data_IF_413947579925
#
_entry.id   IF_413947579925
#
_cell.length_a   1.000
_cell.length_b   1.000
_cell.length_c   1.000
_cell.angle_alpha   90.00
_cell.angle_beta   90.00
_cell.angle_gamma   90.00
#
_symmetry.space_group_name_H-M   'P 1'
#
loop_
_entity.id
_entity.type
_entity.pdbx_description
1 polymer ?
#
# COMPACT_ATOMS: atom_id res chain seq x y z
N UNK A 1 9.89 -28.77 4.85
CA UNK A 1 9.75 -27.84 6.13
C UNK A 1 9.13 -26.88 5.46
N UNK A 2 7.65 -26.30 5.26
CA UNK A 2 7.62 -24.99 5.11
C UNK A 2 8.15 -23.99 6.37
N UNK A 3 8.61 -23.36 5.78
CA UNK A 3 9.36 -22.01 6.57
C UNK A 3 8.09 -20.97 7.17
N UNK A 4 8.25 -21.32 8.12
CA UNK A 4 7.50 -20.60 9.41
C UNK A 4 6.92 -19.38 8.54
N UNK A 5 5.83 -19.10 8.43
CA UNK A 5 5.04 -17.78 7.52
C UNK A 5 5.42 -16.56 8.85
N UNK A 6 6.28 -15.47 8.42
CA UNK A 6 6.40 -14.26 9.25
C UNK A 6 4.77 -12.99 9.54
N UNK A 7 4.32 -13.96 10.72
CA UNK A 7 3.00 -13.23 10.64
C UNK A 7 2.75 -11.70 11.02
N UNK A 8 4.43 -10.94 11.73
CA UNK A 8 4.61 -9.76 11.62
C UNK A 8 4.32 -8.90 10.93
N UNK A 9 4.89 -9.18 9.42
CA UNK A 9 4.76 -9.01 8.41
C UNK A 9 3.45 -8.87 7.61
N UNK A 10 2.58 -9.46 7.72
CA UNK A 10 1.12 -9.69 7.53
C UNK A 10 0.62 -8.88 8.46
N UNK A 11 0.84 -8.79 9.92
CA UNK A 11 0.07 -7.71 10.61
C UNK A 11 0.49 -6.32 9.96
N UNK A 12 1.42 -6.00 10.22
CA UNK A 12 1.88 -4.82 10.00
C UNK A 12 1.88 -4.20 8.43
N UNK A 13 1.73 -4.54 6.87
CA UNK A 13 1.02 -4.86 5.98
C UNK A 13 -0.52 -4.60 5.73
N UNK A 14 -1.38 -5.73 6.61
CA UNK A 14 -2.50 -5.37 7.03
C UNK A 14 -3.06 -4.44 7.64
N UNK A 15 -2.22 -4.03 8.71
CA UNK A 15 -2.67 -2.14 9.23
C UNK A 15 -2.09 -0.93 8.38
N UNK A 16 -1.08 -1.16 7.77
CA UNK A 16 -0.96 -0.11 7.33
C UNK A 16 -1.78 -0.28 5.53
N UNK A 17 -2.71 -1.27 5.26
CA UNK A 17 -4.06 -1.59 3.97
C UNK A 17 -5.03 -0.91 5.08
N UNK A 18 -4.93 -1.02 5.94
CA UNK A 18 -6.40 -0.76 6.55
C UNK A 18 -6.40 0.74 7.00
N UNK A 19 -5.38 1.62 7.35
CA UNK A 19 -5.23 2.86 7.29
C UNK A 19 -5.48 3.65 6.04
N UNK A 20 -4.80 2.86 4.99
CA UNK A 20 -4.94 3.42 3.61
C UNK A 20 -6.82 3.24 3.01
N UNK A 21 -7.13 2.20 3.41
CA UNK A 21 -9.16 1.86 3.49
C UNK A 21 -9.42 3.27 4.63
N UNK A 22 -9.53 3.51 5.64
CA UNK A 22 -9.66 4.68 6.44
C UNK A 22 -9.25 5.69 6.04
N UNK A 23 -8.03 6.09 5.56
CA UNK A 23 -7.86 7.76 4.68
C UNK A 23 -8.87 7.59 3.55
N UNK A 24 -9.17 6.93 2.95
CA UNK A 24 -9.92 6.94 1.65
C UNK A 24 -11.56 6.94 2.46
N UNK A 25 -11.77 6.14 2.77
CA UNK A 25 -13.35 6.67 3.51
C UNK A 25 -13.27 8.18 3.88
N UNK A 26 -12.57 8.67 4.70
CA UNK A 26 -12.29 10.23 5.15
C UNK A 26 -12.54 10.97 3.77
N UNK A 27 -11.28 11.16 3.33
CA UNK A 27 -11.32 12.00 1.83
C UNK A 27 -12.57 11.68 0.68
N UNK A 28 -12.72 10.67 0.78
CA UNK A 28 -14.25 10.16 -0.35
C UNK A 28 -15.67 10.67 0.64
N UNK A 29 -15.65 10.69 1.51
CA UNK A 29 -17.14 11.31 2.54
C UNK A 29 -17.18 13.01 2.50
N UNK A 30 -15.87 13.23 2.81
CA UNK A 30 -15.41 14.83 2.45
C UNK A 30 -15.71 15.32 1.33
N UNK A 31 -15.45 14.74 0.34
CA UNK A 31 -15.19 15.26 -0.92
C UNK A 31 -17.03 15.12 -1.41
N UNK A 32 -17.45 14.16 -1.32
CA UNK A 32 -18.82 14.61 -1.79
C UNK A 32 -19.67 14.93 -0.84
N UNK A 33 -19.78 14.96 0.92
CA UNK A 33 -20.65 15.26 1.47
C UNK A 33 -20.11 17.08 1.61
N UNK A 34 -19.15 17.04 1.49
CA UNK A 34 -18.83 19.32 1.84
C UNK A 34 -18.16 18.90 3.06
N UNK A 35 -18.48 17.99 4.43
CA UNK A 35 -18.36 18.06 5.77
C UNK A 35 -16.98 17.76 6.10
N UNK A 36 -16.07 18.76 6.87
CA UNK A 36 -14.89 18.50 7.33
C UNK A 36 -14.81 18.26 8.59
N UNK A 37 -14.01 16.66 8.77
CA UNK A 37 -13.89 15.97 9.79
C UNK A 37 -12.25 16.45 10.51
N UNK A 38 -12.86 17.51 11.43
CA UNK A 38 -11.91 18.49 11.90
C UNK A 38 -11.29 17.44 13.16
N UNK A 39 -9.75 17.40 13.00
CA UNK A 39 -9.32 16.28 14.19
C UNK A 39 -8.89 14.56 13.50
N UNK A 40 -9.86 14.16 12.46
CA UNK A 40 -8.93 13.07 11.67
C UNK A 40 -8.17 13.36 10.70
N UNK A 41 -8.01 15.01 10.26
CA UNK A 41 -7.40 15.06 9.28
C UNK A 41 -5.53 15.01 9.83
N UNK A 42 -5.97 15.65 11.37
CA UNK A 42 -4.37 15.09 12.08
C UNK A 42 -3.74 14.00 12.17
N UNK A 43 -4.89 13.03 12.54
CA UNK A 43 -5.07 10.95 12.34
C UNK A 43 -4.13 11.08 10.83
N UNK A 44 -4.89 11.24 9.53
CA UNK A 44 -4.31 10.94 8.51
C UNK A 44 -2.90 11.85 8.01
N UNK A 45 -2.02 12.63 8.81
CA UNK A 45 -0.74 12.45 8.84
C UNK A 45 0.06 11.92 9.22
N UNK A 46 -0.87 11.79 10.85
CA UNK A 46 -0.07 11.06 11.81
C UNK A 46 0.60 9.73 11.12
N UNK A 47 -0.54 8.80 10.43
CA UNK A 47 -0.47 7.38 9.79
C UNK A 47 0.23 7.42 8.41
N UNK A 48 0.96 9.02 7.61
CA UNK A 48 1.47 8.70 6.54
C UNK A 48 2.64 7.75 6.34
N UNK A 49 3.18 7.76 7.24
CA UNK A 49 5.09 7.06 7.45
C UNK A 49 4.44 5.66 6.98
N UNK A 50 3.05 5.26 7.91
CA UNK A 50 2.87 4.01 7.73
C UNK A 50 2.08 2.76 7.09
N UNK A 51 1.64 3.89 6.04
CA UNK A 51 0.34 3.32 5.14
C UNK A 51 1.35 3.06 3.87
N UNK A 52 1.64 3.81 2.84
CA UNK A 52 2.35 3.23 1.42
C UNK A 52 4.08 3.39 1.40
N UNK A 53 4.45 4.13 2.20
CA UNK A 53 5.54 4.00 2.47
C UNK A 53 6.28 2.93 3.16
N UNK A 54 5.29 2.21 3.94
CA UNK A 54 5.60 1.17 4.98
C UNK A 54 5.19 -0.06 4.04
N UNK A 55 4.13 0.26 2.76
CA UNK A 55 3.75 -1.20 2.03
C UNK A 55 5.18 -1.09 0.83
N UNK A 56 5.05 -0.33 0.36
CA UNK A 56 6.75 -0.24 -0.75
C UNK A 56 8.06 -0.88 0.37
N UNK A 57 8.34 -0.90 1.51
CA UNK A 57 9.24 -1.39 1.96
C UNK A 57 8.76 -2.59 2.17
N UNK A 58 8.19 -2.85 2.61
CA UNK A 58 7.51 -4.18 3.38
C UNK A 58 7.64 -5.11 1.91
N UNK A 59 7.69 -4.63 0.66
CA UNK A 59 7.59 -5.09 -0.58
C UNK A 59 8.75 -5.15 -1.07
N UNK A 60 9.89 -4.66 -0.58
CA UNK A 60 11.59 -4.33 -0.42
C UNK A 60 12.18 -6.18 -0.27
N UNK A 61 11.38 -6.34 0.86
CA UNK A 61 11.98 -7.38 2.02
C UNK A 61 11.77 -8.69 1.18
N UNK A 62 10.84 -8.99 0.57
CA UNK A 62 11.05 -10.49 -0.17
C UNK A 62 11.52 -9.81 -1.69
N UNK A 63 12.15 -8.94 -2.48
CA UNK A 63 12.93 -9.22 -3.33
C UNK A 63 14.00 -10.40 -3.28
N UNK A 64 14.88 -9.97 -2.17
CA UNK A 64 16.39 -10.82 -2.52
C UNK A 64 15.79 -12.29 -2.56
N UNK A 65 14.49 -12.96 -1.37
CA UNK A 65 13.84 -14.39 -1.34
C UNK A 65 13.52 -14.88 -2.95
N UNK A 66 12.72 -13.45 -3.44
CA UNK A 66 12.28 -13.88 -4.81
C UNK A 66 13.01 -14.02 -5.80
N UNK A 67 14.61 -13.65 -5.95
CA UNK A 67 15.34 -13.49 -6.94
C UNK A 67 16.14 -14.97 -6.48
N UNK A 68 16.10 -15.28 -5.55
CA UNK A 68 16.86 -16.40 -5.14
C UNK A 68 16.21 -17.65 -5.90
N UNK A 69 14.96 -17.05 -6.48
CA UNK A 69 14.50 -18.56 -7.20
C UNK A 69 14.92 -18.38 -8.56
N UNK A 70 15.35 -17.56 -8.82
CA UNK A 70 15.78 -17.36 -10.39
C UNK A 70 15.40 -16.28 -11.26
N UNK A 71 15.41 -15.50 -12.05
CA UNK A 71 15.05 -14.69 -12.74
C UNK A 71 13.95 -14.72 -13.32
N UNK A 72 13.55 -15.73 -14.22
CA UNK A 72 12.47 -16.05 -14.76
C UNK A 72 11.33 -16.27 -13.35
N UNK A 73 11.99 -17.36 -12.67
CA UNK A 73 10.47 -17.54 -11.85
C UNK A 73 10.17 -15.62 -11.28
N UNK A 74 11.12 -14.88 -10.21
CA UNK A 74 10.61 -14.20 -10.21
C UNK A 74 9.96 -13.58 -11.24
N UNK A 75 10.18 -13.08 -12.09
CA UNK A 75 9.40 -12.68 -13.54
C UNK A 75 7.82 -12.50 -13.61
N UNK A 76 7.73 -14.11 -13.57
CA UNK A 76 6.91 -14.93 -13.97
C UNK A 76 5.92 -14.53 -12.58
N UNK A 77 6.32 -14.76 -11.32
CA UNK A 77 5.66 -14.26 -10.11
C UNK A 77 5.06 -13.23 -10.07
N UNK A 78 5.77 -11.65 -10.12
CA UNK A 78 5.54 -10.71 -10.43
C UNK A 78 4.18 -10.19 -11.56
N UNK A 79 4.80 -10.58 -12.61
CA UNK A 79 3.58 -10.94 -13.84
C UNK A 79 2.45 -11.18 -13.06
N UNK A 80 2.30 -12.29 -12.56
CA UNK A 80 0.82 -13.14 -12.26
C UNK A 80 0.21 -12.20 -10.92
N UNK A 81 0.83 -12.19 -10.57
CA UNK A 81 0.44 -11.03 -8.97
C UNK A 81 0.77 -9.63 -8.75
N UNK A 82 0.85 -9.12 -10.11
CA UNK A 82 1.12 -7.48 -9.81
C UNK A 82 1.23 -7.13 -11.19
N UNK A 83 1.34 -7.43 -11.85
CA UNK A 83 0.84 -7.19 -13.15
C UNK A 83 -0.46 -7.27 -13.59
N UNK A 84 -0.50 -8.47 -13.65
CA UNK A 84 -2.66 -9.01 -14.05
C UNK A 84 -3.26 -8.43 -13.41
N UNK A 85 -3.16 -8.19 -11.82
CA UNK A 85 -4.66 -7.69 -11.17
C UNK A 85 -4.15 -5.64 -11.80
N UNK A 86 -3.31 -5.38 -12.01
CA UNK A 86 -2.98 -3.99 -12.25
C UNK A 86 -3.60 -3.86 -13.06
N UNK A 87 -3.62 -4.40 -14.47
CA UNK A 87 -3.54 -4.28 -15.59
C UNK A 87 -5.31 -4.54 -15.88
N UNK A 88 -5.95 -5.86 -15.10
CA UNK A 88 -7.65 -6.23 -15.35
C UNK A 88 -7.75 -5.13 -14.64
N UNK A 89 -7.86 -4.61 -13.33
CA UNK A 89 -8.41 -3.88 -12.10
C UNK A 89 -8.41 -2.01 -13.32
N UNK A 90 -7.29 -1.78 -14.06
CA UNK A 90 -7.60 -0.44 -14.55
C UNK A 90 -8.09 -0.42 -15.69
N UNK A 91 -8.26 -1.73 -16.32
CA UNK A 91 -9.26 -1.89 -17.51
C UNK A 91 -10.80 -1.91 -16.68
N UNK A 92 -11.25 -2.11 -15.75
CA UNK A 92 -12.23 -2.63 -15.11
C UNK A 92 -12.89 -1.00 -14.28
N UNK A 93 -11.84 -0.24 -14.18
CA UNK A 93 -12.26 0.94 -13.44
C UNK A 93 -12.50 2.05 -14.24
N UNK A 94 -11.50 1.73 -15.84
CA UNK A 94 -11.76 2.57 -16.80
C UNK A 94 -13.23 2.36 -17.70
N UNK A 95 -13.64 1.04 -17.37
CA UNK A 95 -14.88 0.89 -17.70
C UNK A 95 -16.31 1.00 -16.69
N UNK A 96 -15.90 0.84 -15.39
CA UNK A 96 -16.69 1.34 -14.60
C UNK A 96 -16.62 3.19 -14.70
N UNK A 97 -15.52 3.64 -14.78
CA UNK A 97 -16.00 5.29 -14.77
C UNK A 97 -16.93 5.83 -16.18
N UNK A 98 -16.59 4.77 -17.26
CA UNK A 98 -17.17 5.17 -18.36
C UNK A 98 -18.52 5.02 -18.28
N UNK A 99 -19.25 4.37 -18.07
CA UNK A 99 -20.20 3.67 -17.88
C UNK A 99 -21.15 4.74 -16.82
N UNK A 100 -20.33 5.42 -15.82
CA UNK A 100 -20.92 5.86 -14.30
C UNK A 100 -20.67 7.67 -15.79
N UNK A 101 -19.70 7.64 -16.38
CA UNK A 101 -19.92 9.52 -17.25
C UNK A 101 -20.74 9.51 -17.96
N UNK A 102 -21.01 8.56 -18.91
CA UNK A 102 -21.86 8.35 -20.22
C UNK A 102 -23.42 8.88 -19.55
N UNK A 103 -23.48 8.24 -18.13
CA UNK A 103 -24.81 8.83 -17.74
C UNK A 103 -25.18 10.12 -17.22
N UNK A 104 -23.83 11.17 -17.24
CA UNK A 104 -23.70 12.58 -17.18
C UNK A 104 -23.51 13.38 -18.42
N UNK A 105 -23.31 12.48 -19.67
CA UNK A 105 -22.84 13.19 -20.91
C UNK A 105 -21.66 13.93 -21.03
N UNK A 106 -20.72 13.48 -20.03
CA UNK A 106 -19.29 13.25 -19.99
C UNK A 106 -18.77 12.84 -20.54
N UNK A 107 -18.16 13.33 -22.15
CA UNK A 107 -17.62 12.01 -23.40
C UNK A 107 -15.77 11.52 -21.93
N UNK A 108 -15.96 9.79 -22.51
CA UNK A 108 -14.86 9.20 -22.28
C UNK A 108 -14.04 9.35 -23.70
N UNK A 109 -12.71 9.56 -23.52
CA UNK A 109 -12.29 9.02 -25.13
C UNK A 109 -11.12 7.50 -24.70
N UNK A 110 -10.55 7.68 -25.93
CA UNK A 110 -9.93 6.36 -25.69
C UNK A 110 -8.50 6.05 -25.44
N UNK A 111 -8.16 7.76 -25.14
CA UNK A 111 -6.70 7.92 -24.79
C UNK A 111 -6.89 7.51 -23.34
N UNK A 112 -7.54 7.55 -22.43
CA UNK A 112 -7.28 6.92 -20.81
C UNK A 112 -7.01 5.68 -20.70
N UNK A 113 -7.47 4.62 -22.03
CA UNK A 113 -6.73 3.80 -21.75
C UNK A 113 -5.21 3.69 -21.30
N UNK A 114 -4.75 4.30 -22.42
CA UNK A 114 -3.44 4.81 -22.57
C UNK A 114 -2.34 4.76 -21.20
N UNK A 115 -3.64 5.86 -20.24
CA UNK A 115 -2.54 6.40 -19.12
C UNK A 115 -2.38 4.78 -18.01
N UNK A 116 -2.78 3.96 -18.65
CA UNK A 116 -2.50 2.60 -17.64
C UNK A 116 -1.22 2.84 -17.36
N UNK A 117 -0.26 3.08 -18.79
CA UNK A 117 1.19 3.21 -19.05
C UNK A 117 2.03 4.04 -18.34
N UNK A 118 1.26 5.30 -18.19
CA UNK A 118 2.36 6.37 -18.08
C UNK A 118 1.35 7.51 -16.73
N UNK A 119 0.49 7.36 -16.85
CA UNK A 119 -0.48 8.18 -15.88
C UNK A 119 -1.62 7.09 -14.83
N UNK A 120 -1.57 6.12 -13.85
CA UNK A 120 -1.94 5.51 -13.45
C UNK A 120 -3.55 5.74 -12.89
N UNK A 121 -4.87 5.32 -13.22
CA UNK A 121 -5.70 5.40 -12.98
C UNK A 121 -6.25 5.38 -11.39
N UNK A 122 -6.17 7.11 -10.70
CA UNK A 122 -6.16 6.64 -9.16
C UNK A 122 -5.42 5.86 -8.54
N UNK A 123 -5.97 5.31 -6.95
CA UNK A 123 -4.79 4.62 -6.58
C UNK A 123 -4.05 3.40 -7.43
N UNK A 124 -4.41 3.09 -8.39
CA UNK A 124 -3.83 2.27 -8.87
C UNK A 124 -2.24 2.41 -9.18
N UNK A 125 -1.53 3.62 -8.91
CA UNK A 125 -0.24 4.00 -9.14
C UNK A 125 0.59 3.29 -8.25
N UNK A 126 -0.11 3.11 -7.29
CA UNK A 126 0.80 2.29 -6.29
C UNK A 126 1.20 0.79 -6.93
N UNK A 127 0.21 0.26 -7.45
CA UNK A 127 1.21 -1.31 -8.60
C UNK A 127 1.86 -0.77 -9.33
N UNK A 128 1.68 0.22 -10.00
CA UNK A 128 2.38 0.85 -11.27
C UNK A 128 3.87 0.81 -10.92
N UNK A 129 3.91 1.55 -9.65
CA UNK A 129 5.15 2.05 -9.07
C UNK A 129 5.60 0.57 -8.80
N UNK A 130 5.03 -0.48 -7.94
CA UNK A 130 5.81 -1.35 -7.64
C UNK A 130 6.16 -2.25 -8.57
N UNK A 131 5.65 -2.04 -9.48
CA UNK A 131 5.82 -3.24 -10.91
C UNK A 131 7.28 -2.38 -11.70
N UNK A 132 7.21 -1.01 -11.38
CA UNK A 132 8.73 -0.93 -12.10
C UNK A 132 9.68 -0.91 -11.38
N UNK A 133 9.52 -1.11 -9.98
CA UNK A 133 10.54 -0.98 -8.53
C UNK A 133 11.50 -2.80 -9.02
N UNK A 134 10.29 -3.54 -8.66
CA UNK A 134 10.31 -4.94 -9.37
C UNK A 134 11.32 -4.67 -10.57
N UNK A 135 11.15 -4.45 -11.87
CA UNK A 135 11.38 -4.61 -12.93
C UNK A 135 13.02 -4.29 -12.39
N UNK A 136 13.41 -3.09 -12.22
CA UNK A 136 14.35 -2.32 -11.78
C UNK A 136 15.64 -3.46 -10.67
N UNK A 137 15.00 -3.56 -9.41
CA UNK A 137 15.36 -4.88 -8.68
C UNK A 137 15.89 -6.00 -9.94
N UNK A 138 15.45 -6.26 -10.29
CA UNK A 138 15.32 -7.48 -11.59
C UNK A 138 16.73 -7.13 -12.47
N UNK A 139 16.61 -5.81 -12.98
CA UNK A 139 17.62 -5.62 -14.04
C UNK A 139 19.03 -5.61 -13.31
N UNK A 140 18.93 -4.53 -12.21
CA UNK A 140 20.33 -4.38 -11.31
C UNK A 140 20.51 -5.63 -10.67
N UNK A 141 20.00 -6.33 -10.38
CA UNK A 141 20.28 -7.61 -9.34
C UNK A 141 21.74 -8.11 -8.70
N UNK A 142 22.62 -7.73 -9.57
CA UNK A 142 23.96 -7.76 -9.39
C UNK A 142 24.53 -6.17 -8.29
N UNK A 143 23.62 -5.49 -8.90
CA UNK A 143 24.46 -3.79 -7.78
C UNK A 143 23.85 -4.67 -6.40
N UNK A 144 24.14 -4.56 -5.43
CA UNK A 144 24.17 -4.21 -4.00
C UNK A 144 22.93 -3.04 -3.71
N UNK A 145 21.82 -3.61 -3.04
CA UNK A 145 20.71 -2.49 -2.77
C UNK A 145 21.14 -1.83 -2.08
N UNK A 146 22.46 -1.39 -0.76
CA UNK A 146 22.57 -0.01 -0.58
C UNK A 146 23.18 0.92 -1.57
N UNK A 147 23.61 0.97 -2.73
CA UNK A 147 24.17 1.74 -3.98
C UNK A 147 22.87 1.73 -4.08
N UNK A 148 21.85 1.48 -4.92
CA UNK A 148 20.96 0.96 -5.44
C UNK A 148 19.78 2.25 -4.26
N UNK A 149 19.71 2.04 -3.01
CA UNK A 149 19.38 2.92 -1.96
C UNK A 149 19.73 4.26 -2.13
N UNK A 150 21.00 4.48 -1.71
CA UNK A 150 21.71 5.88 -2.04
C UNK A 150 21.18 6.57 -3.73
N UNK A 151 21.63 5.72 -4.75
CA UNK A 151 21.60 6.36 -6.00
C UNK A 151 19.93 6.87 -5.83
N UNK A 152 18.84 6.50 -5.76
CA UNK A 152 17.46 6.89 -5.85
C UNK A 152 16.94 7.88 -4.89
N UNK A 153 17.47 7.66 -3.70
CA UNK A 153 17.71 9.03 -2.66
C UNK A 153 18.33 10.08 -3.62
N UNK A 154 19.96 10.14 -3.78
CA UNK A 154 20.57 11.45 -5.23
C UNK A 154 19.47 11.57 -6.34
N UNK A 155 18.79 11.08 -6.43
CA UNK A 155 17.97 11.09 -7.81
C UNK A 155 16.78 12.05 -6.96
N UNK A 156 15.75 11.64 -6.06
CA UNK A 156 15.36 12.44 -5.17
C UNK A 156 15.53 14.23 -4.96
N UNK A 157 16.83 14.06 -4.61
CA UNK A 157 17.66 15.62 -4.79
C UNK A 157 17.47 16.43 -5.91
N UNK A 158 16.95 15.92 -7.09
CA UNK A 158 17.26 16.69 -8.42
C UNK A 158 15.65 17.41 -8.59
N UNK A 159 15.71 18.39 -8.59
CA UNK A 159 14.32 19.28 -8.70
C UNK A 159 13.90 19.10 -9.77
N UNK A 160 12.92 17.84 -9.69
CA UNK A 160 12.22 17.19 -10.92
C UNK A 160 10.68 17.81 -10.67
N UNK A 161 9.50 18.89 -10.78
CA UNK A 161 8.42 18.67 -10.77
C UNK A 161 7.65 17.52 -11.36
N UNK A 162 6.39 17.39 -10.58
CA UNK A 162 5.05 16.32 -10.87
C UNK A 162 5.76 15.07 -10.43
N UNK A 163 4.87 14.06 -10.66
CA UNK A 163 4.61 12.66 -10.42
C UNK A 163 6.45 12.57 -10.52
N UNK A 164 7.17 12.82 -11.14
CA UNK A 164 8.50 11.95 -10.98
C UNK A 164 9.09 12.30 -9.52
N UNK A 165 9.18 13.10 -9.21
CA UNK A 165 9.14 13.09 -7.71
C UNK A 165 8.92 12.21 -6.59
N UNK A 166 7.55 11.94 -6.90
CA UNK A 166 6.90 10.94 -6.27
C UNK A 166 7.11 9.50 -6.47
N UNK A 167 7.70 9.17 -7.56
CA UNK A 167 8.15 8.21 -8.30
C UNK A 167 9.41 7.98 -7.37
N UNK A 168 10.72 8.28 -7.41
CA UNK A 168 11.69 8.41 -6.87
C UNK A 168 11.78 8.44 -5.64
N UNK A 169 11.22 9.00 -4.70
CA UNK A 169 10.75 9.74 -3.53
C UNK A 169 10.18 7.96 -3.03
N UNK A 170 9.15 7.32 -3.50
CA UNK A 170 8.81 6.32 -2.92
C UNK A 170 9.71 4.69 -3.62
N UNK A 171 10.63 5.31 -4.22
CA UNK A 171 12.10 3.71 -4.31
C UNK A 171 12.61 3.71 -3.59
N UNK A 172 12.78 5.07 -2.37
CA UNK A 172 14.04 5.04 -1.80
C UNK A 172 13.30 4.04 -0.33
N UNK A 173 11.88 4.20 -0.39
CA UNK A 173 11.44 3.20 0.75
C UNK A 173 11.47 1.63 0.45
N UNK A 174 11.33 1.35 -0.74
CA UNK A 174 11.31 0.06 -1.47
C UNK A 174 12.72 -0.61 -1.14
N UNK A 175 13.69 0.18 -2.00
CA UNK A 175 14.65 0.08 -2.39
C UNK A 175 15.88 -0.22 -0.51
N UNK A 176 14.98 0.98 0.61
CA UNK A 176 15.72 0.51 1.58
C UNK A 176 14.89 -1.22 2.30
N UNK A 177 13.46 -1.54 2.09
CA UNK A 177 13.55 -2.75 2.48
C UNK A 177 14.38 -3.65 1.66
N UNK A 178 14.51 -3.58 0.53
CA UNK A 178 15.46 -4.80 -0.08
C UNK A 178 16.92 -4.61 0.39
N UNK A 179 17.59 -3.68 0.80
CA UNK A 179 18.86 -3.32 2.04
C UNK A 179 19.04 -3.96 3.16
N UNK A 180 17.31 -4.07 3.87
CA UNK A 180 16.86 -4.82 5.07
C UNK A 180 17.30 -6.04 4.71
N UNK A 181 16.49 -6.86 3.79
CA UNK A 181 16.72 -7.99 3.28
C UNK A 181 17.62 -8.98 3.40
N UNK A 182 18.94 -7.80 2.72
CA UNK A 182 19.96 -8.42 2.46
C UNK A 182 21.00 -8.63 4.09
N UNK A 183 20.51 -8.09 4.93
CA UNK A 183 21.18 -7.49 6.14
C UNK A 183 19.79 -8.52 7.07
N UNK A 184 19.46 -9.72 6.61
CA UNK A 184 17.81 -10.36 7.65
C UNK A 184 18.21 -10.42 8.77
N UNK A 185 19.62 -10.89 9.32
CA UNK A 185 19.86 -11.27 10.55
C UNK A 185 20.04 -10.03 11.06
N UNK A 186 20.05 -9.09 11.15
CA UNK A 186 20.29 -7.56 11.83
C UNK A 186 18.52 -6.99 11.81
N UNK A 187 18.16 -6.94 10.67
CA UNK A 187 16.41 -6.73 11.24
C UNK A 187 15.92 -8.23 12.34
N UNK A 188 15.73 -9.04 11.88
CA UNK A 188 15.85 -10.41 13.00
C UNK A 188 16.27 -9.95 14.45
N UNK A 189 17.34 -9.53 14.35
CA UNK A 189 17.56 -9.27 15.44
C UNK A 189 17.09 -7.49 16.25
N UNK A 190 16.84 -6.41 15.25
CA UNK A 190 16.20 -5.49 15.63
C UNK A 190 14.54 -5.91 15.83
N UNK A 191 14.07 -6.56 15.61
CA UNK A 191 12.63 -6.57 15.45
C UNK A 191 12.09 -7.86 16.64
N UNK A 192 13.46 -8.54 17.31
CA UNK A 192 13.26 -9.04 18.34
C UNK A 192 13.57 -8.67 19.77
N UNK A 193 13.63 -7.33 19.83
CA UNK A 193 13.33 -6.35 20.96
C UNK A 193 12.75 -5.77 21.14
N UNK A 194 11.47 -6.10 21.89
CA UNK A 194 10.30 -5.43 22.31
C UNK A 194 10.19 -4.07 22.56
N UNK A 195 11.18 -3.60 23.31
CA UNK A 195 11.42 -2.93 24.55
C UNK A 195 11.93 -1.75 23.50
N UNK A 196 13.13 -1.91 22.99
CA UNK A 196 13.83 -0.74 21.75
C UNK A 196 12.77 -0.52 20.73
N UNK A 197 11.98 -1.58 20.18
CA UNK A 197 10.45 -1.44 19.23
C UNK A 197 9.50 -0.46 19.56
N UNK A 198 9.20 -0.38 20.89
CA UNK A 198 8.37 0.15 21.42
C UNK A 198 8.51 1.94 21.49
N UNK A 199 10.45 1.79 22.02
CA UNK A 199 10.91 3.13 21.75
C UNK A 199 10.56 3.72 20.95
N UNK A 200 11.21 3.00 19.22
CA UNK A 200 11.06 3.48 17.92
C UNK A 200 9.93 3.98 17.52
N UNK A 201 8.59 2.95 17.87
CA UNK A 201 7.43 3.06 17.40
C UNK A 201 6.69 4.26 18.27
N UNK A 202 6.60 4.75 19.43
CA UNK A 202 6.19 6.06 20.23
C UNK A 202 7.13 7.10 19.66
N UNK A 203 8.36 6.95 19.63
CA UNK A 203 9.00 8.29 18.91
C UNK A 203 8.56 8.33 17.36
N UNK A 204 8.55 7.26 16.53
CA UNK A 204 7.89 7.88 15.50
C UNK A 204 6.61 8.52 15.38
N UNK A 205 5.49 7.80 15.87
CA UNK A 205 4.27 8.59 16.54
C UNK A 205 4.11 10.18 16.71
N UNK A 206 5.66 10.26 18.12
CA UNK A 206 5.31 11.76 18.83
C UNK A 206 6.10 12.46 17.24
N UNK A 207 7.19 12.24 16.82
CA UNK A 207 7.17 12.82 15.78
C UNK A 207 6.59 13.28 14.61
N UNK A 208 5.36 12.35 14.16
CA UNK A 208 4.66 12.39 13.47
C UNK A 208 3.82 13.68 13.82
N UNK A 209 2.69 13.17 15.06
CA UNK A 209 2.01 13.86 15.93
C UNK A 209 2.78 15.52 15.97
N UNK A 210 4.07 15.87 15.78
CA UNK A 210 4.52 17.15 15.97
C UNK A 210 4.79 17.45 14.65
N UNK A 211 4.71 17.17 13.82
CA UNK A 211 4.53 17.55 12.28
C UNK A 211 3.26 17.78 12.57
N UNK A 212 2.15 16.95 12.17
CA UNK A 212 0.51 17.69 12.13
C UNK A 212 0.51 18.56 12.98
N UNK A 213 0.53 18.70 14.12
CA UNK A 213 0.44 19.90 15.17
C UNK A 213 1.28 21.10 14.29
N UNK A 214 2.05 21.11 13.83
CA UNK A 214 3.32 22.34 13.12
C UNK A 214 3.82 22.50 14.33
N UNK A 215 3.95 21.94 15.12
CA UNK A 215 5.25 21.96 16.09
C UNK A 215 6.94 21.73 15.72
N UNK A 216 6.88 20.84 14.38
CA UNK A 216 7.63 20.25 14.04
C UNK A 216 7.83 20.22 12.37
N UNK A 217 8.43 20.42 11.46
CA UNK A 217 8.72 19.97 10.19
C UNK A 217 9.14 18.65 9.74
N UNK A 218 8.58 17.69 9.71
CA UNK A 218 9.45 16.43 8.75
C UNK A 218 9.18 16.58 7.55
N UNK A 219 10.69 16.28 7.20
CA UNK A 219 10.88 16.26 5.70
C UNK A 219 10.05 15.76 4.63
N UNK A 220 9.94 16.13 3.77
CA UNK A 220 9.15 15.62 2.79
C UNK A 220 9.59 13.93 1.92
N UNK A 221 8.98 13.03 1.39
CA UNK A 221 9.64 11.79 1.19
C UNK A 221 10.60 12.13 0.11
N UNK A 222 12.07 11.52 -0.04
CA UNK A 222 12.50 10.20 0.76
C UNK A 222 13.03 10.62 1.81
N UNK A 223 13.36 12.36 2.55
CA UNK A 223 14.00 12.66 3.68
C UNK A 223 13.27 12.20 5.05
N UNK A 224 11.97 12.06 5.00
CA UNK A 224 11.38 11.18 6.20
C UNK A 224 11.41 9.50 6.37
N UNK A 225 12.44 9.49 5.78
CA UNK A 225 12.78 7.26 5.42
C UNK A 225 12.84 7.12 7.25
N UNK A 226 14.27 8.00 7.93
CA UNK A 226 14.35 7.63 9.18
C UNK A 226 13.23 7.14 9.83
N UNK A 227 12.34 8.10 9.81
CA UNK A 227 11.01 8.13 10.58
C UNK A 227 10.04 6.29 10.36
N UNK A 228 9.78 6.73 8.55
CA UNK A 228 8.99 5.26 8.14
C UNK A 228 10.17 3.73 8.82
N UNK A 229 11.08 4.24 9.00
CA UNK A 229 11.99 2.88 9.56
C UNK A 229 11.67 2.87 11.12
N UNK A 230 11.65 3.94 11.79
CA UNK A 230 11.19 4.02 13.14
C UNK A 230 9.78 3.18 12.98
N UNK A 231 8.66 3.65 12.64
CA UNK A 231 7.40 2.78 12.43
C UNK A 231 7.45 1.36 12.01
N UNK A 232 8.06 1.19 10.77
CA UNK A 232 8.13 -0.33 10.78
C UNK A 232 8.65 -1.16 11.65
N UNK A 233 9.88 -0.66 11.80
CA UNK A 233 10.16 -1.66 12.74
C UNK A 233 9.76 -1.83 14.24
N UNK A 234 9.47 -0.70 14.42
CA UNK A 234 8.69 -0.43 16.08
C UNK A 234 7.47 -1.45 16.05
N UNK A 235 6.60 -0.93 14.59
CA UNK A 235 5.19 -1.76 14.70
C UNK A 235 5.50 -3.32 14.52
N UNK A 236 6.78 -3.81 13.55
CA UNK A 236 7.28 -4.75 13.41
C UNK A 236 7.51 -5.70 15.10
N UNK A 237 8.52 -4.96 16.04
CA UNK A 237 8.90 -5.96 16.69
C UNK A 237 8.20 -5.90 18.01
N UNK A 238 7.17 -4.53 17.93
CA UNK A 238 5.84 -4.57 19.09
C UNK A 238 4.51 -5.64 18.63
N UNK A 239 4.64 -5.99 17.12
CA UNK A 239 3.30 -6.80 16.74
C UNK A 239 4.35 -8.54 16.92
N UNK A 240 5.65 -8.65 17.08
CA UNK A 240 6.33 -9.88 16.61
C UNK A 240 5.69 -10.70 17.73
N UNK A 241 5.99 -11.06 18.99
CA UNK A 241 5.41 -11.67 20.27
C UNK A 241 3.80 -12.04 19.78
N UNK A 242 3.24 -11.36 19.30
CA UNK A 242 1.63 -11.47 19.28
C UNK A 242 1.07 -11.81 18.33
N UNK A 243 2.13 -11.64 17.39
CA UNK A 243 1.51 -11.76 15.60
C UNK A 243 0.45 -13.26 15.43
N UNK A 244 0.85 -14.42 16.16
CA UNK A 244 0.07 -15.13 15.81
C UNK A 244 -1.22 -15.20 16.60
N UNK A 245 -1.27 -14.22 17.71
CA UNK A 245 -2.64 -14.08 18.69
C UNK A 245 -4.01 -14.02 17.67
N UNK A 246 -4.92 -14.50 18.13
CA UNK A 246 -6.25 -14.16 17.89
C UNK A 246 -7.00 -12.45 18.06
N UNK A 247 -6.04 -11.57 18.63
CA UNK A 247 -6.15 -10.60 18.54
C UNK A 247 -5.98 -9.79 17.17
N UNK A 248 -4.83 -10.24 16.55
CA UNK A 248 -4.41 -9.61 15.03
C UNK A 248 -4.53 -10.73 14.40
N UNK A 249 -5.36 -11.22 14.17
CA UNK A 249 -6.09 -12.49 13.03
C UNK A 249 -6.43 -11.39 12.22
N UNK A 250 -7.43 -10.29 12.65
CA UNK A 250 -7.81 -9.37 11.31
C UNK A 250 -6.81 -8.62 10.42
N UNK A 251 -5.95 -8.07 11.09
CA UNK A 251 -4.59 -7.70 10.27
C UNK A 251 -4.15 -7.91 9.95
N UNK A 252 -3.79 -9.30 10.44
CA UNK A 252 -3.19 -10.33 9.92
C UNK A 252 -3.55 -10.96 8.41
N UNK A 253 -4.99 -11.43 8.39
CA UNK A 253 -5.68 -11.70 7.14
C UNK A 253 -5.78 -10.60 5.96
N UNK A 254 -5.81 -9.42 6.23
CA UNK A 254 -5.77 -8.19 5.94
C UNK A 254 -4.55 -8.05 4.89
N UNK A 255 -3.59 -8.41 5.80
CA UNK A 255 -2.10 -8.27 5.20
C UNK A 255 -1.82 -9.65 3.89
N UNK A 256 -1.99 -10.49 4.48
CA UNK A 256 -2.32 -11.64 3.69
C UNK A 256 -2.72 -11.68 2.11
N UNK A 257 -4.21 -11.18 2.27
CA UNK A 257 -5.02 -10.83 1.14
C UNK A 257 -5.10 -9.14 0.48
N UNK A 258 -3.54 -8.87 1.01
CA UNK A 258 -3.74 -7.23 1.15
C UNK A 258 -3.69 -6.66 -0.68
N UNK A 259 -3.52 -7.61 -1.70
CA UNK A 259 -3.82 -6.89 -2.83
C UNK A 259 -5.24 -6.76 -3.42
N UNK A 260 -5.74 -7.91 -2.29
CA UNK A 260 -7.47 -7.78 -2.89
C UNK A 260 -8.18 -6.64 -2.47
N UNK A 261 -7.76 -6.31 -0.57
CA UNK A 261 -8.04 -5.26 -0.36
C UNK A 261 -7.63 -3.73 -1.04
N UNK A 262 -6.62 -3.85 -1.39
CA UNK A 262 -5.90 -3.01 -2.09
C UNK A 262 -6.63 -2.06 -3.20
N UNK A 263 -6.93 -3.35 -4.18
CA UNK A 263 -7.48 -3.30 -5.84
C UNK A 263 -9.25 -2.31 -5.19
N UNK A 264 -9.86 -3.34 -4.77
CA UNK A 264 -10.82 -3.19 -4.66
C UNK A 264 -11.80 -2.14 -3.46
N UNK A 265 -11.06 -1.35 -2.29
CA UNK A 265 -11.49 -0.72 -1.54
C UNK A 265 -11.77 0.34 -1.94
N UNK A 266 -10.97 1.07 -2.91
CA UNK A 266 -10.78 2.45 -3.37
C UNK A 266 -12.33 2.43 -4.04
N UNK A 267 -12.53 1.57 -5.13
CA UNK A 267 -14.12 1.83 -6.14
C UNK A 267 -15.08 1.70 -5.14
N UNK A 268 -15.47 0.87 -3.84
CA UNK A 268 -16.66 0.57 -3.15
C UNK A 268 -16.33 1.60 -2.08
N UNK A 269 -15.62 2.70 -1.71
CA UNK A 269 -15.33 3.49 -0.65
C UNK A 269 -16.17 4.88 -1.31
N UNK A 270 -15.60 4.84 -2.85
CA UNK A 270 -16.13 5.87 -3.14
C UNK A 270 -17.36 5.60 -3.92
N UNK A 271 -17.66 4.65 -4.14
CA UNK A 271 -19.48 4.25 -4.43
C UNK A 271 -20.59 4.12 -3.39
N UNK A 272 -19.67 4.22 -2.48
CA UNK A 272 -20.66 3.77 -1.09
C UNK A 272 -20.60 5.44 -0.74
N UNK A 273 -19.62 6.16 -0.28
CA UNK A 273 -19.46 7.39 -0.16
C UNK A 273 -20.21 8.69 -0.53
N UNK A 274 -20.58 8.03 -2.33
CA UNK A 274 -21.06 9.06 -3.40
C UNK A 274 -22.55 8.90 -2.74
N UNK A 275 -23.29 7.75 -3.14
CA UNK A 275 -24.23 6.78 -2.60
C UNK A 275 -25.16 7.87 -1.84
N UNK A 276 -24.59 7.83 -0.28
CA UNK A 276 -25.32 7.45 0.65
C UNK A 276 -25.08 9.40 0.65
N UNK A 277 -24.04 10.15 0.05
CA UNK A 277 -24.18 11.60 0.21
C UNK A 277 -25.17 11.89 -0.45
N UNK A 278 -25.42 11.28 -1.66
CA UNK A 278 -26.71 12.11 -2.68
C UNK A 278 -28.32 11.49 -2.61
N UNK A 279 -28.24 10.65 -1.13
CA UNK A 279 -29.31 10.50 -0.26
C UNK A 279 -29.41 10.94 0.95
N UNK A 280 -28.55 11.88 1.09
CA UNK A 280 -28.56 13.00 1.96
C UNK A 280 -28.35 12.64 3.36
N UNK A 281 -27.77 11.14 3.64
CA UNK A 281 -26.90 10.77 4.79
C UNK A 281 -26.36 11.43 5.38
N UNK A 282 -26.32 11.37 6.96
CA UNK A 282 -25.21 11.99 7.49
C UNK A 282 -23.91 12.02 7.14
N UNK A 283 -23.17 12.38 7.14
CA UNK A 283 -21.50 12.65 7.22
C UNK A 283 -21.05 11.59 7.92
N UNK A 284 -21.16 11.38 9.28
CA UNK A 284 -20.96 10.45 9.86
C UNK A 284 -21.01 9.36 9.56
N UNK A 285 -22.19 8.97 9.59
CA UNK A 285 -23.39 7.66 8.60
C UNK A 285 -22.11 7.40 7.60
N UNK A 286 -22.32 7.86 6.68
CA UNK A 286 -21.76 7.72 5.29
C UNK A 286 -20.28 7.68 5.51
N UNK A 287 -19.27 8.07 6.38
CA UNK A 287 -18.18 7.59 6.69
C UNK A 287 -17.63 6.06 7.11
N UNK A 288 -18.74 5.53 8.45
CA UNK A 288 -19.26 4.72 8.79
C UNK A 288 -19.16 3.50 7.72
N UNK A 289 -20.34 3.39 6.42
CA UNK A 289 -20.78 3.00 5.65
C UNK A 289 -20.16 2.87 4.58
N UNK A 290 -19.00 3.92 4.11
CA UNK A 290 -18.20 3.80 2.90
C UNK A 290 -16.67 2.93 3.97
N UNK A 291 -16.08 2.71 5.29
CA UNK A 291 -15.67 2.33 5.78
C UNK A 291 -15.53 0.94 6.20
N UNK A 292 -16.72 0.48 6.14
CA UNK A 292 -17.02 -0.69 6.74
C UNK A 292 -17.37 -1.11 4.96
N UNK A 293 -17.81 -1.05 4.30
CA UNK A 293 -17.87 -1.23 2.72
C UNK A 293 -16.60 -1.56 2.59
N UNK A 294 -16.01 -0.90 2.50
CA UNK A 294 -14.61 -0.41 2.01
C UNK A 294 -13.49 -1.84 2.87
N UNK A 295 -13.80 -2.66 3.68
CA UNK A 295 -13.44 -3.72 4.75
C UNK A 295 -14.23 -4.50 4.24
N UNK A 296 -15.33 -4.66 4.68
CA UNK A 296 -15.76 -5.91 4.42
C UNK A 296 -16.39 -6.84 3.14
N UNK A 297 -16.32 -5.62 1.78
CA UNK A 297 -16.43 -5.81 0.58
C UNK A 297 -15.29 -7.26 0.21
N UNK A 298 -13.96 -5.99 0.33
CA UNK A 298 -12.77 -7.27 -0.38
C UNK A 298 -12.44 -8.36 0.61
N UNK A 299 -13.03 -8.60 2.35
CA UNK A 299 -12.92 -9.52 2.78
C UNK A 299 -13.81 -10.98 2.33
N UNK A 300 -14.94 -10.59 1.78
CA UNK A 300 -16.02 -11.49 1.15
C UNK A 300 -15.41 -11.46 -0.45
N UNK A 301 -14.59 -10.94 -0.84
CA UNK A 301 -14.06 -11.18 -2.29
C UNK A 301 -12.79 -11.94 -2.39
N UNK A 302 -11.98 -11.91 -1.08
CA UNK A 302 -10.92 -12.59 -1.04
C UNK A 302 -11.37 -14.03 -0.33
N UNK A 303 -12.24 -14.22 0.31
CA UNK A 303 -12.84 -15.28 0.61
C UNK A 303 -13.30 -16.34 0.03
N UNK A 304 -14.08 -15.61 -1.26
CA UNK A 304 -14.65 -16.28 -2.59
C UNK A 304 -13.45 -16.62 -3.60
N UNK A 305 -12.28 -15.72 -3.07
CA UNK A 305 -10.86 -16.05 -4.22
C UNK A 305 -10.50 -17.33 -4.09
N UNK A 306 -10.79 -17.40 -2.37
CA UNK A 306 -10.00 -19.07 -2.24
C UNK A 306 -10.38 -19.86 -2.21
N UNK A 307 -11.84 -20.45 -2.83
CA UNK A 307 -12.77 -20.82 -2.99
C UNK A 307 -13.14 -21.61 -4.71
N UNK A 308 -13.30 -20.39 -5.33
CA UNK A 308 -13.40 -19.96 -6.75
C UNK A 308 -12.30 -19.62 -7.81
N UNK A 309 -11.73 -20.37 -8.23
CA UNK A 309 -10.89 -20.01 -9.51
C UNK A 309 -10.97 -18.80 -10.72
N UNK A 310 -12.93 -19.06 -10.36
CA UNK A 310 -12.95 -17.44 -11.76
C UNK A 310 -12.78 -16.57 -10.54
N UNK A 311 -13.09 -16.18 -9.04
CA UNK A 311 -12.68 -15.18 -8.34
C UNK A 311 -10.94 -14.94 -8.17
N UNK A 312 -10.89 -15.93 -8.16
CA UNK A 312 -8.84 -15.65 -7.73
C UNK A 312 -8.17 -15.40 -9.02
N UNK A 313 -9.17 -15.62 -10.03
CA UNK A 313 -8.27 -14.83 -12.00
C UNK A 313 -8.58 -13.39 -11.88
N UNK A 314 -9.33 -12.68 -10.82
CA UNK A 314 -9.35 -11.28 -10.50
C UNK A 314 -8.08 -10.94 -10.05
N UNK A 315 -7.42 -11.48 -9.18
CA UNK A 315 -6.10 -11.20 -8.87
C UNK A 315 -4.87 -11.75 -8.71
N UNK A 316 -4.89 -13.27 -9.44
CA UNK A 316 -3.94 -13.71 -9.62
C UNK A 316 -4.20 -14.40 -11.28
N UNK A 317 -3.40 -14.01 -12.25
CA UNK A 317 -3.09 -14.97 -13.33
C UNK A 317 -3.36 -16.56 -13.59
N UNK A 318 -4.33 -16.74 -14.03
CA UNK A 318 -4.49 -18.61 -13.75
C UNK A 318 -3.70 -18.97 -14.29
N UNK A 319 -3.02 -20.02 -14.08
CA UNK A 319 -2.28 -21.08 -14.26
C UNK A 319 -2.95 -22.42 -15.45
N UNK A 320 -2.40 -22.23 -16.49
CA UNK A 320 -2.60 -23.05 -17.49
C UNK A 320 -2.74 -24.69 -16.62
N UNK A 321 -3.60 -25.11 -16.80
CA UNK A 321 -3.99 -26.32 -16.26
C UNK A 321 -2.63 -27.27 -16.84
#
# INVERSE_FOLDING_TARGET
MQRAREDWIDVVRGTAVALVILVHALQRTELFTGHEFSGLETLTIVVTPLRLPAMFLLSGLFVARSLAKGPRAYATGKLRRVAWPYLLWSVLLIAFFWILLETTGIGFGWEVFWRIFYDPIEHMWFLAYLLLYFAVAMLLRWVPAPYLLVAVIALSAIPIEGQWLRYWANAAFFFAGVTLAEHRRTLERAVARFWPSLVLLVAAIALSIGHATRFLVLPEAPWNLPVVLMFVLGAAGVARPIASSAWLAAPRYVGVESIVFYIVHWPVVSFVAQFAAAKQADPWLTFVLALSAGLLIPWALAALARRWRAADALFVWPRRA
#
